data_IF_507833364658
#
_entry.id   IF_507833364658
#
_cell.length_a   1.000
_cell.length_b   1.000
_cell.length_c   1.000
_cell.angle_alpha   90.00
_cell.angle_beta   90.00
_cell.angle_gamma   90.00
#
_symmetry.space_group_name_H-M   'P 1'
#
loop_
_entity.id
_entity.type
_entity.pdbx_description
1 polymer ?
#
# COMPACT_ATOMS: atom_id res chain seq x y z
N UNK A 1 -4.99 16.01 -7.28
CA UNK A 1 -5.29 17.22 -6.01
C UNK A 1 -3.98 18.52 -6.23
N UNK A 2 -3.38 18.35 -7.16
CA UNK A 2 -2.25 19.87 -6.90
C UNK A 2 -1.91 20.25 -6.54
N UNK A 3 -1.03 19.66 -5.33
CA UNK A 3 -0.68 20.14 -3.83
C UNK A 3 0.96 19.87 -4.22
N UNK A 4 1.10 19.55 -5.45
CA UNK A 4 2.73 19.74 -5.74
C UNK A 4 2.35 20.13 -7.25
N UNK A 5 3.25 21.05 -7.99
CA UNK A 5 3.88 20.95 -9.29
C UNK A 5 4.23 19.46 -9.95
N UNK A 6 4.42 19.55 -11.48
CA UNK A 6 4.35 18.17 -11.98
C UNK A 6 6.47 17.90 -12.20
N UNK A 7 7.07 19.65 -11.81
CA UNK A 7 8.46 19.23 -11.56
C UNK A 7 9.05 18.83 -10.14
N UNK A 8 7.87 19.22 -9.39
CA UNK A 8 8.50 18.51 -7.82
C UNK A 8 8.26 17.11 -7.31
N UNK A 9 6.93 16.60 -8.30
CA UNK A 9 6.50 15.47 -8.36
C UNK A 9 7.74 14.49 -8.82
N UNK A 10 8.40 14.94 -10.34
CA UNK A 10 9.24 14.22 -10.88
C UNK A 10 10.65 14.09 -10.48
N UNK A 11 11.09 15.32 -9.38
CA UNK A 11 11.96 15.39 -8.68
C UNK A 11 12.15 13.77 -7.67
N UNK A 12 10.98 14.04 -6.70
CA UNK A 12 10.23 13.12 -5.97
C UNK A 12 10.40 11.72 -6.19
N UNK A 13 9.63 11.39 -7.94
CA UNK A 13 10.00 10.30 -8.27
C UNK A 13 11.58 9.34 -8.72
N UNK A 14 12.36 10.74 -9.19
CA UNK A 14 13.99 10.21 -9.22
C UNK A 14 14.86 10.14 -8.02
N UNK A 15 14.53 11.10 -7.00
CA UNK A 15 15.62 10.82 -5.44
C UNK A 15 14.76 9.60 -4.74
N UNK A 16 13.43 9.30 -4.67
CA UNK A 16 13.20 8.64 -3.84
C UNK A 16 13.85 7.12 -3.52
N UNK A 17 14.20 6.34 -4.77
CA UNK A 17 15.11 5.34 -4.78
C UNK A 17 16.80 5.31 -4.33
N UNK A 18 17.20 7.15 -4.12
CA UNK A 18 18.87 7.11 -3.84
C UNK A 18 17.80 7.56 -2.39
N UNK A 19 16.59 8.06 -1.31
CA UNK A 19 16.80 8.27 0.00
C UNK A 19 16.93 6.71 0.41
N UNK A 20 15.57 5.98 -0.24
CA UNK A 20 15.58 4.47 0.19
C UNK A 20 16.95 4.39 0.25
N UNK A 21 17.48 4.17 -0.94
CA UNK A 21 19.14 2.94 -0.67
C UNK A 21 20.09 3.64 0.52
N UNK A 22 19.87 4.94 0.97
CA UNK A 22 20.26 5.87 1.84
C UNK A 22 20.02 4.91 3.04
N UNK A 23 18.70 4.65 3.18
CA UNK A 23 18.38 4.07 4.66
C UNK A 23 18.79 2.99 4.20
N UNK A 24 18.62 2.18 3.64
CA UNK A 24 19.12 0.37 3.62
C UNK A 24 20.69 0.41 3.97
N UNK A 25 21.82 1.29 3.06
CA UNK A 25 23.08 1.59 3.44
C UNK A 25 23.42 1.66 5.10
N UNK A 26 22.54 2.81 6.19
CA UNK A 26 22.78 2.68 7.04
C UNK A 26 22.16 1.83 8.12
N UNK A 27 21.99 0.41 7.63
CA UNK A 27 21.63 -0.78 8.33
C UNK A 27 19.58 -0.85 8.24
N UNK A 28 19.06 0.23 7.82
CA UNK A 28 17.62 0.26 8.26
C UNK A 28 16.95 -0.94 7.16
N UNK A 29 16.23 -1.51 7.76
CA UNK A 29 15.27 -2.60 7.33
C UNK A 29 13.96 -1.74 7.08
N UNK A 30 14.34 -1.54 5.75
CA UNK A 30 12.97 -0.48 4.98
C UNK A 30 11.96 -1.55 4.25
N UNK A 31 10.92 -1.21 4.81
CA UNK A 31 9.66 -2.18 4.33
C UNK A 31 8.21 -1.36 3.57
N UNK A 32 7.94 -1.63 1.87
CA UNK A 32 7.12 -0.70 2.00
C UNK A 32 5.74 -1.83 1.79
N UNK A 33 4.58 -1.47 2.34
CA UNK A 33 2.83 -2.06 1.64
C UNK A 33 2.13 -1.08 1.55
N UNK A 34 1.75 -1.47 0.12
CA UNK A 34 0.50 -0.82 0.05
C UNK A 34 -1.12 -1.88 -0.12
N UNK A 35 -1.45 -0.99 0.74
CA UNK A 35 -3.08 -1.71 0.84
C UNK A 35 -4.27 -1.27 0.20
N UNK A 36 -4.30 -2.74 -1.06
CA UNK A 36 -5.31 -2.32 -2.16
C UNK A 36 -6.58 -2.89 -1.61
N UNK A 37 -7.97 -1.77 -2.17
CA UNK A 37 -8.74 -1.96 -1.66
C UNK A 37 -10.10 -1.80 -2.92
N UNK A 38 -10.98 -2.83 -3.29
CA UNK A 38 -11.69 -2.70 -4.28
C UNK A 38 -12.72 -1.40 -3.99
N UNK A 39 -12.65 -0.58 -5.49
CA UNK A 39 -13.73 0.51 -5.58
C UNK A 39 -15.03 0.43 -4.57
N UNK A 40 -15.92 -0.85 -4.74
CA UNK A 40 -16.78 -0.95 -4.29
C UNK A 40 -16.73 -1.14 -2.73
N UNK A 41 -15.24 -1.64 -1.78
CA UNK A 41 -14.94 -1.34 -0.58
C UNK A 41 -14.96 -0.61 0.11
N UNK A 42 -14.07 0.40 -1.09
CA UNK A 42 -13.91 1.80 -0.55
C UNK A 42 -15.09 2.97 -0.52
N UNK A 43 -15.89 2.60 -1.46
CA UNK A 43 -17.36 3.25 -1.42
C UNK A 43 -18.05 2.63 -0.24
N UNK A 44 -18.21 1.69 0.42
CA UNK A 44 -19.19 1.10 1.74
C UNK A 44 -18.30 1.30 2.38
N UNK A 45 -16.88 1.57 2.46
CA UNK A 45 -16.18 2.00 3.76
C UNK A 45 -16.68 3.58 4.08
N UNK A 46 -16.92 4.46 3.49
CA UNK A 46 -17.09 5.56 3.08
C UNK A 46 -18.38 6.07 3.71
N UNK A 47 -19.41 5.23 3.25
CA UNK A 47 -20.70 5.48 3.62
C UNK A 47 -21.00 4.94 4.92
N UNK A 48 -20.21 3.55 5.30
CA UNK A 48 -20.16 3.54 6.76
C UNK A 48 -19.59 4.40 7.94
N UNK A 49 -18.56 5.55 7.70
CA UNK A 49 -17.76 6.48 7.79
C UNK A 49 -18.98 7.93 8.42
N UNK A 50 -19.92 7.77 7.61
CA UNK A 50 -20.95 8.79 7.98
C UNK A 50 -22.05 8.60 8.56
N UNK A 51 -22.25 7.38 8.95
CA UNK A 51 -23.54 6.63 9.81
C UNK A 51 -22.84 6.29 10.80
N UNK A 52 -21.83 6.51 11.12
CA UNK A 52 -21.10 5.49 12.31
C UNK A 52 -20.33 6.76 12.93
N UNK A 53 -21.33 7.39 14.49
CA UNK A 53 -20.38 8.77 15.24
C UNK A 53 -19.21 8.11 15.57
N UNK A 54 -18.74 6.84 16.12
CA UNK A 54 -17.58 6.47 16.13
C UNK A 54 -16.03 6.70 14.97
N UNK A 55 -16.77 6.85 14.06
CA UNK A 55 -15.84 7.00 12.48
C UNK A 55 -16.35 8.43 12.10
N UNK A 56 -16.98 9.00 12.25
CA UNK A 56 -17.33 10.30 11.30
C UNK A 56 -16.02 11.62 11.30
N UNK A 57 -15.42 11.30 12.12
CA UNK A 57 -13.92 12.15 12.19
C UNK A 57 -13.11 11.89 11.52
N UNK A 58 -13.25 10.84 11.11
CA UNK A 58 -11.95 9.90 10.06
C UNK A 58 -12.70 10.57 8.49
N UNK A 59 -13.72 11.73 8.23
CA UNK A 59 -13.96 11.82 6.61
C UNK A 59 -13.30 13.07 6.56
N UNK A 60 -12.65 13.69 5.73
CA UNK A 60 -12.22 15.24 4.98
C UNK A 60 -12.59 14.90 3.94
N UNK A 61 -12.69 16.23 3.53
CA UNK A 61 -12.68 17.05 2.06
C UNK A 61 -12.24 16.08 1.20
N UNK A 62 -11.26 15.56 1.29
CA UNK A 62 -10.41 14.62 0.20
C UNK A 62 -10.59 13.44 -0.23
N UNK A 63 -11.99 12.71 0.91
CA UNK A 63 -12.39 11.54 0.52
C UNK A 63 -13.27 11.54 0.01
N UNK A 64 -14.32 12.94 -0.07
CA UNK A 64 -15.27 13.06 -1.47
C UNK A 64 -14.97 13.32 -2.78
N UNK A 65 -13.71 13.45 -2.65
CA UNK A 65 -13.16 13.65 -3.82
C UNK A 65 -12.02 12.36 -4.48
N UNK A 66 -11.59 11.59 -3.64
CA UNK A 66 -11.17 10.24 -4.06
C UNK A 66 -12.01 9.46 -4.42
N UNK A 67 -13.29 9.04 -4.41
CA UNK A 67 -14.03 8.47 -4.98
C UNK A 67 -14.28 8.80 -6.39
N UNK A 68 -14.66 10.10 -6.93
CA UNK A 68 -14.51 10.73 -8.34
C UNK A 68 -13.28 10.91 -9.09
N UNK A 69 -11.94 10.58 -8.14
CA UNK A 69 -10.88 10.78 -9.04
C UNK A 69 -9.89 9.49 -8.50
N UNK A 70 -10.96 8.25 -8.26
CA UNK A 70 -10.58 6.65 -8.17
C UNK A 70 -9.47 6.66 -9.38
N UNK A 71 -9.52 6.50 -10.78
CA UNK A 71 -8.73 6.20 -11.62
C UNK A 71 -7.89 7.17 -11.81
N UNK A 72 -7.66 8.32 -11.53
CA UNK A 72 -5.99 9.19 -11.74
C UNK A 72 -5.31 8.82 -10.38
N UNK A 73 -6.18 8.36 -9.10
CA UNK A 73 -5.29 7.23 -8.15
C UNK A 73 -4.43 5.81 -8.53
N UNK A 74 -5.94 5.28 -9.27
CA UNK A 74 -4.71 3.98 -9.91
C UNK A 74 -3.83 4.42 -10.77
N UNK A 75 -3.66 5.22 -11.34
CA UNK A 75 -3.02 5.49 -12.59
C UNK A 75 -1.97 6.00 -11.72
N UNK A 76 -1.74 6.89 -11.01
CA UNK A 76 -0.81 7.48 -9.73
C UNK A 76 -0.16 6.58 -9.10
N UNK A 77 -0.84 5.51 -8.84
CA UNK A 77 -0.24 4.34 -8.13
C UNK A 77 0.76 2.83 -9.13
N UNK A 78 0.07 2.97 -10.04
CA UNK A 78 0.98 1.93 -10.79
C UNK A 78 1.92 2.54 -11.40
N UNK A 79 2.02 4.49 -11.47
CA UNK A 79 3.66 4.52 -11.83
C UNK A 79 4.40 4.77 -10.65
N UNK A 80 3.68 5.14 -9.99
CA UNK A 80 4.68 4.82 -8.08
C UNK A 80 5.13 3.31 -8.45
N UNK A 81 4.70 2.19 -8.58
CA UNK A 81 4.83 1.04 -8.34
C UNK A 81 6.23 0.39 -9.50
N UNK A 82 5.95 1.54 -10.90
CA UNK A 82 6.73 0.46 -11.95
C UNK A 82 7.96 1.81 -11.73
N UNK A 83 8.08 3.04 -10.89
CA UNK A 83 9.30 3.93 -10.85
C UNK A 83 9.99 3.18 -9.48
N UNK A 84 9.37 2.84 -8.39
CA UNK A 84 9.76 2.84 -6.76
C UNK A 84 9.88 1.13 -6.40
N UNK A 85 9.80 0.46 -7.48
CA UNK A 85 9.99 -1.25 -6.49
C UNK A 85 11.70 -1.46 -6.76
N UNK A 86 12.60 -0.88 -6.99
CA UNK A 86 13.88 -1.30 -7.84
C UNK A 86 14.79 -1.84 -6.24
N UNK A 87 14.62 -0.64 -5.63
CA UNK A 87 15.50 -0.67 -4.66
C UNK A 87 14.60 -1.16 -2.92
N UNK A 88 13.85 -1.22 -2.67
CA UNK A 88 12.82 -2.17 -1.63
C UNK A 88 11.41 -2.16 -2.01
N UNK A 89 11.25 -3.41 -2.80
CA UNK A 89 9.72 -3.77 -3.06
C UNK A 89 9.03 -3.43 -2.56
N UNK A 90 8.08 -3.51 -3.45
CA UNK A 90 6.38 -2.89 -2.71
C UNK A 90 5.88 -4.44 -2.31
N UNK A 91 5.26 -4.18 -1.23
CA UNK A 91 4.45 -5.60 -1.20
C UNK A 91 2.55 -5.18 -1.29
N UNK A 92 1.70 -5.67 -2.06
CA UNK A 92 0.90 -5.34 -2.50
C UNK A 92 -0.06 -6.15 -1.46
N UNK A 93 -0.90 -5.60 -0.74
CA UNK A 93 -2.04 -5.96 0.52
C UNK A 93 -3.31 -6.13 -0.35
N UNK A 94 -4.20 -7.38 -0.24
CA UNK A 94 -5.17 -7.88 0.00
C UNK A 94 -5.97 -7.53 0.45
N UNK A 95 -6.60 -5.47 0.78
CA UNK A 95 -7.06 -5.30 2.16
C UNK A 95 -8.64 -5.32 2.43
N UNK A 96 -9.69 -5.44 1.75
CA UNK A 96 -10.78 -5.99 1.80
C UNK A 96 -11.50 -6.45 2.85
N UNK A 97 -11.30 -7.45 3.17
CA UNK A 97 -11.26 -7.91 4.72
C UNK A 97 -9.76 -6.77 5.65
N UNK A 98 -10.32 -6.24 6.46
CA UNK A 98 -9.52 -6.05 7.40
C UNK A 98 -8.69 -6.90 8.18
N UNK A 99 -9.36 -7.68 8.89
CA UNK A 99 -8.88 -8.83 10.01
C UNK A 99 -7.71 -9.67 9.25
N UNK A 100 -7.98 -10.02 8.21
CA UNK A 100 -6.91 -11.03 7.49
C UNK A 100 -5.79 -9.83 7.11
N UNK A 101 -6.11 -9.01 6.04
CA UNK A 101 -4.90 -7.70 5.92
C UNK A 101 -4.01 -7.46 7.46
N UNK A 102 -4.71 -7.31 8.57
CA UNK A 102 -3.84 -6.95 9.42
C UNK A 102 -2.99 -7.93 10.17
N UNK A 103 -3.48 -9.40 10.31
CA UNK A 103 -3.10 -10.59 10.34
C UNK A 103 -1.76 -11.02 9.22
N UNK A 104 -1.89 -11.11 8.08
CA UNK A 104 -0.86 -11.39 7.10
C UNK A 104 0.12 -10.17 7.09
N UNK A 105 -0.12 -8.95 7.33
CA UNK A 105 1.11 -7.76 7.14
C UNK A 105 1.76 -8.40 8.54
N UNK A 106 1.26 -8.17 9.63
CA UNK A 106 2.24 -8.87 10.37
C UNK A 106 2.80 -9.85 10.77
N UNK A 107 1.96 -11.06 10.30
CA UNK A 107 3.01 -12.06 9.85
C UNK A 107 4.02 -12.26 8.76
N UNK A 108 3.46 -11.19 7.66
CA UNK A 108 5.24 -10.59 6.71
C UNK A 108 6.19 -10.53 7.49
N UNK A 109 5.74 -8.96 8.03
CA UNK A 109 6.23 -8.39 8.68
C UNK A 109 7.66 -9.18 9.67
N UNK A 110 6.68 -9.95 10.09
CA UNK A 110 7.61 -10.67 11.45
C UNK A 110 8.53 -12.36 10.82
N UNK A 111 7.86 -12.75 9.45
CA UNK A 111 8.96 -13.85 8.89
C UNK A 111 9.91 -12.81 7.85
N UNK A 112 9.92 -11.84 7.89
CA UNK A 112 10.99 -11.02 7.09
C UNK A 112 11.99 -10.35 8.05
N UNK A 113 12.03 -10.48 9.77
CA UNK A 113 13.05 -10.08 10.70
C UNK A 113 13.54 -11.58 11.10
N UNK A 114 14.82 -11.54 11.77
CA UNK A 114 15.23 -12.60 12.16
C UNK A 114 15.30 -12.04 13.80
N UNK A 115 14.69 -13.04 14.24
CA UNK A 115 14.44 -12.72 16.36
C UNK A 115 14.75 -14.08 16.84
N UNK A 116 15.08 -14.18 17.84
CA UNK A 116 14.82 -15.40 18.81
C UNK A 116 13.41 -16.09 18.86
N UNK A 117 13.40 -17.49 18.77
CA UNK A 117 12.82 -18.27 19.41
C UNK A 117 10.98 -17.89 17.83
N UNK A 118 11.44 -17.62 16.96
CA UNK A 118 10.94 -17.70 16.47
C UNK A 118 10.00 -18.74 15.55
N UNK A 119 8.96 -18.88 15.83
CA UNK A 119 7.97 -20.22 15.08
C UNK A 119 7.55 -19.69 13.69
N UNK A 120 8.38 -20.34 13.06
CA UNK A 120 8.04 -19.85 11.49
C UNK A 120 6.71 -20.58 10.79
N UNK A 121 6.04 -21.34 11.08
CA UNK A 121 4.55 -21.86 11.05
C UNK A 121 3.87 -21.31 11.05
N UNK A 122 3.85 -20.04 12.73
CA UNK A 122 3.04 -19.70 13.12
C UNK A 122 1.91 -18.22 12.31
N UNK A 123 3.62 -17.54 12.02
CA UNK A 123 4.05 -16.65 11.11
C UNK A 123 4.18 -16.16 9.81
N UNK A 124 3.65 -17.68 9.29
CA UNK A 124 3.62 -17.79 7.40
C UNK A 124 2.44 -16.88 6.84
N UNK A 125 2.71 -15.98 6.08
CA UNK A 125 2.06 -14.90 5.15
C UNK A 125 1.06 -16.01 4.68
N UNK A 126 0.01 -15.54 4.43
CA UNK A 126 -0.97 -16.09 2.93
C UNK A 126 -0.83 -15.47 1.52
N UNK A 127 0.21 -15.91 0.87
CA UNK A 127 0.63 -15.03 -0.62
C UNK A 127 -0.59 -14.65 -1.10
N UNK A 128 -2.02 -15.09 -1.09
CA UNK A 128 -2.69 -14.56 -2.05
C UNK A 128 -3.09 -13.25 -1.41
N UNK A 129 -2.84 -12.84 -0.06
CA UNK A 129 -3.19 -11.43 0.89
C UNK A 129 -1.97 -10.59 0.75
N UNK A 130 -0.80 -10.93 1.01
CA UNK A 130 0.22 -10.41 0.93
C UNK A 130 1.51 -10.90 -0.25
N UNK A 131 1.85 -9.98 -1.37
CA UNK A 131 2.40 -10.87 -2.07
C UNK A 131 3.41 -9.27 -2.48
N UNK A 132 4.93 -9.76 -3.05
CA UNK A 132 5.60 -8.46 -3.86
C UNK A 132 4.82 -8.36 -5.16
N UNK A 133 4.87 -6.83 -5.02
CA UNK A 133 4.39 -6.32 -6.47
C UNK A 133 5.05 -6.62 -7.79
N UNK A 134 4.94 -7.03 -8.90
CA UNK A 134 5.21 -7.57 -10.28
C UNK A 134 4.20 -6.74 -11.49
N UNK A 135 4.93 -6.00 -12.47
CA UNK A 135 3.95 -5.48 -13.53
C UNK A 135 2.64 -6.93 -14.01
N UNK A 136 3.16 -7.98 -14.03
CA UNK A 136 1.52 -8.98 -13.93
C UNK A 136 0.97 -8.61 -13.32
N UNK A 137 0.63 -8.45 -12.08
CA UNK A 137 -0.18 -8.00 -11.21
C UNK A 137 -1.06 -6.38 -11.65
N UNK A 138 -0.64 -5.72 -12.75
CA UNK A 138 -1.68 -5.11 -12.72
C UNK A 138 -2.50 -5.37 -14.22
N UNK A 139 -2.16 -6.13 -14.87
CA UNK A 139 -2.86 -6.89 -16.09
C UNK A 139 -4.51 -7.95 -14.93
N UNK A 140 -3.60 -8.65 -14.39
CA UNK A 140 -4.23 -9.57 -14.00
C UNK A 140 -5.34 -9.33 -12.84
N UNK A 141 -5.52 -8.32 -12.60
CA UNK A 141 -6.25 -8.38 -11.60
C UNK A 141 -6.36 -8.35 -10.45
N UNK A 142 -5.21 -8.70 -10.01
CA UNK A 142 -4.82 -8.82 -8.82
C UNK A 142 -4.58 -7.79 -7.35
N UNK A 143 -4.71 -6.90 -8.28
CA UNK A 143 -4.88 -5.13 -7.90
C UNK A 143 -5.99 -4.43 -8.63
N UNK A 144 -7.29 -4.22 -7.56
CA UNK A 144 -7.98 -2.95 -7.77
C UNK A 144 -7.43 -2.13 -9.32
N UNK A 145 -8.48 -1.86 -9.90
CA UNK A 145 -8.52 -1.08 -11.40
C UNK A 145 -9.23 0.46 -11.30
#
# INVERSE_FOLDING_TARGET
>A
MGFCTDAEHEEFMSSVLEFEGMLVRSGIRLIKYYLDITKPEQKKRLEDRRRDPLKQWKISPIDEQAVSLWNKYSKARNEMFARTNAVVPWNVVSADDKRLARLNVIKDLLHRLHYADKDEQLIRPRRQIVFPYADEHLLSGAIAK
#
